data_IF_136386970956
#
_entry.id   IF_136386970956
#
_cell.length_a   1.000
_cell.length_b   1.000
_cell.length_c   1.000
_cell.angle_alpha   90.00
_cell.angle_beta   90.00
_cell.angle_gamma   90.00
#
_symmetry.space_group_name_H-M   'P 1'
#
loop_
_entity.id
_entity.type
_entity.pdbx_description
1 polymer ?
#
# COMPACT_ATOMS: atom_id res chain seq x y z
N UNK A 1 -28.84 -11.32 -30.91
CA UNK A 1 -28.47 -12.09 -31.44
C UNK A 1 -27.39 -13.62 -30.37
N UNK A 2 -27.82 -14.49 -30.81
CA UNK A 2 -27.08 -16.05 -29.78
C UNK A 2 -25.57 -16.11 -30.16
N UNK A 3 -24.82 -15.44 -29.02
CA UNK A 3 -23.09 -16.26 -29.40
C UNK A 3 -23.33 -17.75 -27.92
N UNK A 4 -23.96 -18.74 -28.77
CA UNK A 4 -24.03 -19.98 -28.27
C UNK A 4 -22.58 -20.42 -28.68
N UNK A 5 -21.47 -20.21 -28.29
CA UNK A 5 -20.05 -21.14 -28.32
C UNK A 5 -20.44 -22.24 -27.67
N UNK A 6 -20.90 -23.31 -27.82
CA UNK A 6 -20.88 -24.70 -27.25
C UNK A 6 -19.05 -25.29 -27.04
N UNK A 7 -18.88 -24.76 -26.05
CA UNK A 7 -17.06 -25.08 -25.84
C UNK A 7 -17.75 -26.54 -25.51
N UNK A 8 -16.54 -27.59 -26.66
CA UNK A 8 -16.81 -28.62 -26.21
C UNK A 8 -15.84 -29.09 -24.69
N UNK A 9 -17.40 -29.42 -24.04
CA UNK A 9 -16.76 -29.52 -22.75
C UNK A 9 -15.61 -30.61 -22.01
N UNK A 10 -14.13 -29.88 -21.48
CA UNK A 10 -13.03 -30.86 -21.07
C UNK A 10 -13.45 -31.68 -20.41
N UNK A 11 -13.57 -32.77 -20.55
CA UNK A 11 -13.94 -34.01 -19.93
C UNK A 11 -12.87 -34.22 -18.43
N UNK A 12 -13.39 -34.66 -16.93
CA UNK A 12 -12.75 -35.06 -16.43
C UNK A 12 -13.22 -36.43 -15.00
N UNK A 13 -12.50 -37.39 -15.27
CA UNK A 13 -13.10 -38.20 -14.65
C UNK A 13 -12.54 -38.00 -13.07
N UNK A 14 -13.63 -37.70 -12.16
CA UNK A 14 -13.85 -37.35 -10.88
C UNK A 14 -13.58 -38.28 -9.90
N UNK A 15 -14.18 -39.99 -10.28
CA UNK A 15 -14.37 -40.76 -9.41
C UNK A 15 -13.35 -42.37 -10.29
N UNK A 16 -12.72 -43.36 -9.59
CA UNK A 16 -12.39 -43.92 -10.30
C UNK A 16 -13.24 -45.91 -9.13
N UNK A 17 -13.47 -46.71 -9.75
CA UNK A 17 -13.44 -47.37 -9.13
C UNK A 17 -14.51 -47.20 -8.16
N UNK A 18 -16.16 -46.10 -8.11
CA UNK A 18 -16.95 -45.78 -7.84
C UNK A 18 -16.08 -45.19 -5.99
N UNK A 19 -14.94 -44.51 -6.05
CA UNK A 19 -14.49 -43.69 -5.22
C UNK A 19 -13.94 -42.81 -6.18
N UNK A 20 -13.98 -41.44 -4.95
CA UNK A 20 -13.44 -39.79 -5.57
C UNK A 20 -12.06 -40.16 -5.57
N UNK A 21 -11.56 -39.56 -6.26
CA UNK A 21 -9.95 -39.45 -6.63
C UNK A 21 -9.46 -38.24 -5.79
N UNK A 22 -8.62 -39.44 -4.69
CA UNK A 22 -8.06 -37.76 -3.86
C UNK A 22 -6.75 -37.71 -3.81
N UNK A 23 -5.82 -37.83 -4.65
CA UNK A 23 -4.47 -37.75 -4.73
C UNK A 23 -4.30 -37.39 -6.22
N UNK A 24 -2.97 -36.82 -6.39
CA UNK A 24 -2.80 -36.30 -8.02
C UNK A 24 -2.29 -38.27 -8.80
N UNK A 25 -1.55 -38.96 -7.91
CA UNK A 25 -1.71 -40.12 -8.16
C UNK A 25 -2.69 -40.60 -9.12
N UNK A 26 -3.69 -41.08 -8.30
CA UNK A 26 -4.88 -41.21 -8.57
C UNK A 26 -5.79 -40.47 -9.70
N UNK A 27 -5.39 -39.29 -9.45
CA UNK A 27 -6.07 -38.30 -10.70
C UNK A 27 -5.39 -38.73 -11.97
N UNK A 28 -3.99 -39.04 -12.29
CA UNK A 28 -3.51 -39.19 -13.14
C UNK A 28 -3.93 -40.79 -13.90
N UNK A 29 -4.17 -41.88 -12.91
CA UNK A 29 -4.60 -43.02 -13.41
C UNK A 29 -6.12 -43.21 -13.91
N UNK A 30 -6.93 -42.38 -13.44
CA UNK A 30 -7.98 -41.82 -13.74
C UNK A 30 -8.14 -41.10 -15.18
N UNK A 31 -7.30 -40.33 -15.55
CA UNK A 31 -7.18 -39.32 -16.28
C UNK A 31 -5.71 -39.35 -17.32
N UNK A 32 -5.69 -40.56 -18.05
CA UNK A 32 -4.30 -40.43 -18.37
C UNK A 32 -4.31 -39.64 -19.93
N UNK A 33 -4.63 -39.49 -20.41
CA UNK A 33 -4.82 -38.63 -21.44
C UNK A 33 -4.45 -37.06 -21.18
N UNK A 34 -4.93 -36.62 -20.53
CA UNK A 34 -4.73 -35.44 -19.22
C UNK A 34 -3.49 -34.65 -18.69
N UNK A 35 -3.17 -36.21 -17.73
CA UNK A 35 -2.71 -36.16 -16.38
C UNK A 35 -1.42 -37.41 -16.78
N UNK A 36 -0.29 -37.10 -16.97
CA UNK A 36 0.27 -38.39 -17.01
C UNK A 36 1.87 -38.16 -16.02
N UNK A 37 2.70 -39.30 -15.37
CA UNK A 37 3.83 -38.84 -14.66
C UNK A 37 4.53 -39.22 -15.84
N UNK A 38 5.71 -37.95 -15.92
CA UNK A 38 6.68 -38.05 -16.73
C UNK A 38 8.02 -39.06 -16.11
N UNK A 39 8.33 -40.18 -16.89
CA UNK A 39 9.29 -40.60 -17.05
C UNK A 39 10.61 -40.72 -16.04
N UNK A 40 10.79 -41.46 -15.36
CA UNK A 40 12.12 -41.58 -14.33
C UNK A 40 11.77 -40.13 -13.27
N UNK A 41 11.05 -40.88 -12.58
CA UNK A 41 10.57 -40.16 -10.94
C UNK A 41 10.40 -38.29 -11.51
N UNK A 42 10.30 -38.33 -12.65
CA UNK A 42 9.71 -36.58 -12.91
C UNK A 42 8.72 -36.05 -12.37
N UNK A 43 8.33 -34.89 -12.49
CA UNK A 43 6.94 -34.39 -11.71
C UNK A 43 5.54 -34.96 -12.58
N UNK A 44 4.67 -34.43 -12.43
CA UNK A 44 3.38 -34.90 -13.01
C UNK A 44 3.21 -34.08 -14.30
N UNK A 45 2.85 -34.36 -15.80
CA UNK A 45 2.68 -33.18 -16.21
C UNK A 45 1.23 -33.25 -16.53
N UNK A 46 0.42 -32.22 -16.71
CA UNK A 46 -0.84 -31.78 -17.14
C UNK A 46 -1.63 -30.79 -17.82
N UNK A 47 -2.39 -31.24 -18.82
CA UNK A 47 -3.14 -29.99 -19.76
C UNK A 47 -3.32 -28.65 -18.67
N UNK A 48 -3.38 -27.55 -18.77
CA UNK A 48 -3.30 -26.78 -18.49
C UNK A 48 -4.83 -26.30 -18.10
N UNK A 49 -5.79 -26.93 -19.14
CA UNK A 49 -7.61 -26.60 -18.88
C UNK A 49 -8.71 -27.82 -17.89
N UNK A 50 -7.68 -28.62 -17.74
CA UNK A 50 -7.88 -29.57 -15.65
C UNK A 50 -7.74 -29.10 -14.70
N UNK A 51 -6.89 -27.51 -14.48
CA UNK A 51 -6.37 -27.33 -13.37
C UNK A 51 -7.53 -26.03 -13.28
N UNK A 52 -8.14 -26.13 -12.23
CA UNK A 52 -9.03 -25.44 -11.08
C UNK A 52 -8.16 -24.20 -10.40
N UNK A 53 -8.75 -23.06 -10.97
CA UNK A 53 -8.26 -21.49 -10.06
C UNK A 53 -9.42 -21.29 -9.29
N UNK A 54 -9.29 -21.52 -7.53
CA UNK A 54 -10.39 -20.56 -6.93
C UNK A 54 -10.40 -19.64 -6.88
N UNK A 55 -11.46 -18.76 -7.14
CA UNK A 55 -11.37 -17.68 -7.25
C UNK A 55 -10.95 -17.51 -5.61
N UNK A 56 -10.71 -15.94 -6.01
CA UNK A 56 -9.95 -14.99 -4.34
C UNK A 56 -8.94 -15.97 -3.23
N UNK A 57 -8.88 -17.38 -3.67
CA UNK A 57 -7.83 -18.05 -3.26
C UNK A 57 -6.52 -17.13 -3.09
N UNK A 58 -5.83 -17.31 -3.95
CA UNK A 58 -4.94 -16.34 -4.26
C UNK A 58 -4.50 -14.88 -3.01
N UNK A 59 -3.94 -15.17 -2.10
CA UNK A 59 -3.80 -14.42 -1.63
C UNK A 59 -3.26 -12.73 -2.20
N UNK A 60 -2.21 -12.83 -3.61
CA UNK A 60 -2.03 -11.84 -4.48
C UNK A 60 -3.24 -11.24 -5.15
N UNK A 61 -4.49 -11.41 -5.07
CA UNK A 61 -5.71 -10.91 -5.98
C UNK A 61 -5.94 -9.83 -5.05
N UNK A 62 -5.96 -9.85 -3.61
CA UNK A 62 -5.92 -8.67 -2.61
C UNK A 62 -7.69 -8.68 -2.84
N UNK A 63 -8.63 -9.69 -2.95
CA UNK A 63 -10.10 -9.19 -2.54
C UNK A 63 -10.54 -8.38 -4.22
N UNK A 64 -9.23 -8.49 -5.17
CA UNK A 64 -9.86 -7.80 -6.59
C UNK A 64 -9.94 -9.45 -7.87
N UNK A 65 -10.16 -10.02 -7.10
CA UNK A 65 -10.52 -11.10 -8.03
C UNK A 65 -9.20 -11.39 -9.33
N UNK A 66 -10.31 -11.37 -10.77
CA UNK A 66 -9.62 -11.22 -12.20
C UNK A 66 -9.22 -9.88 -12.30
N UNK A 67 -9.70 -9.02 -11.81
CA UNK A 67 -8.95 -7.20 -12.10
C UNK A 67 -8.01 -7.40 -11.62
N UNK A 68 -7.27 -8.00 -10.27
CA UNK A 68 -6.08 -8.12 -9.89
C UNK A 68 -4.60 -8.05 -11.39
N UNK A 69 -5.01 -9.03 -12.05
CA UNK A 69 -4.56 -9.80 -13.52
C UNK A 69 -4.22 -8.67 -14.31
N UNK A 70 -5.64 -7.47 -14.59
CA UNK A 70 -5.12 -6.57 -14.96
C UNK A 70 -4.49 -5.80 -14.89
N UNK A 71 -3.51 -5.62 -13.64
CA UNK A 71 -3.04 -4.39 -13.33
C UNK A 71 -1.39 -4.63 -13.95
N UNK A 72 -0.86 -3.82 -14.55
CA UNK A 72 0.65 -3.58 -15.40
C UNK A 72 1.64 -4.63 -14.41
N UNK A 73 1.73 -5.18 -13.54
CA UNK A 73 2.64 -5.64 -13.00
C UNK A 73 2.28 -7.60 -13.24
N UNK A 74 0.98 -7.69 -12.86
CA UNK A 74 0.89 -9.05 -13.19
C UNK A 74 0.68 -9.16 -14.40
N UNK A 75 -0.04 -8.46 -15.15
CA UNK A 75 -0.12 -8.51 -16.76
C UNK A 75 0.90 -8.58 -17.22
N UNK A 76 1.91 -8.05 -16.96
CA UNK A 76 3.08 -8.36 -17.98
C UNK A 76 3.71 -9.52 -17.27
N UNK A 77 4.12 -9.85 -16.35
CA UNK A 77 4.41 -11.24 -15.54
C UNK A 77 3.93 -12.50 -16.11
N UNK A 78 2.30 -12.70 -16.56
CA UNK A 78 1.66 -13.18 -17.34
C UNK A 78 2.44 -13.71 -18.80
N UNK A 79 2.24 -12.18 -19.11
CA UNK A 79 2.90 -12.30 -21.10
C UNK A 79 4.39 -12.74 -21.02
N UNK A 80 4.84 -12.48 -20.00
CA UNK A 80 6.46 -13.09 -20.33
C UNK A 80 5.88 -14.64 -19.46
N UNK A 81 5.41 -14.86 -18.93
CA UNK A 81 5.50 -16.64 -19.02
C UNK A 81 4.75 -17.12 -20.15
N UNK A 82 4.05 -16.54 -20.84
CA UNK A 82 3.13 -16.99 -21.55
C UNK A 82 4.07 -17.53 -22.53
N UNK A 83 5.32 -16.08 -23.07
CA UNK A 83 6.46 -16.16 -24.33
C UNK A 83 7.25 -17.57 -23.60
N UNK A 84 7.74 -17.41 -22.10
CA UNK A 84 8.30 -18.46 -21.85
C UNK A 84 7.60 -20.11 -22.41
N UNK A 85 6.56 -20.29 -22.31
CA UNK A 85 5.64 -21.60 -22.31
C UNK A 85 5.76 -21.72 -24.08
N UNK A 86 5.68 -20.75 -24.84
CA UNK A 86 5.96 -21.19 -26.40
C UNK A 86 7.45 -21.64 -26.50
N UNK A 87 8.27 -20.53 -26.70
CA UNK A 87 9.45 -20.79 -26.45
C UNK A 87 10.30 -21.92 -25.52
N UNK A 88 9.23 -23.03 -25.09
CA UNK A 88 9.54 -24.74 -24.04
C UNK A 88 10.32 -23.54 -23.05
N UNK A 89 10.63 -22.88 -22.25
CA UNK A 89 11.33 -22.93 -20.85
C UNK A 89 11.16 -23.82 -19.74
N UNK A 90 12.46 -23.64 -19.45
CA UNK A 90 11.95 -24.41 -18.13
C UNK A 90 10.94 -23.68 -16.95
N UNK A 91 9.91 -24.21 -16.45
CA UNK A 91 9.09 -23.50 -15.93
C UNK A 91 8.40 -24.18 -14.91
N UNK A 92 8.56 -23.16 -13.34
CA UNK A 92 8.64 -24.11 -12.11
C UNK A 92 6.71 -24.97 -12.10
N UNK A 93 7.48 -26.30 -11.29
CA UNK A 93 5.65 -26.90 -10.98
C UNK A 93 5.20 -26.21 -10.04
N UNK A 94 3.65 -26.16 -11.08
CA UNK A 94 2.27 -26.08 -10.06
C UNK A 94 1.91 -26.49 -9.14
N UNK A 95 1.84 -26.27 -7.98
CA UNK A 95 1.11 -26.74 -6.72
C UNK A 95 -0.45 -26.67 -6.76
N UNK A 96 -0.71 -28.11 -6.21
CA UNK A 96 -1.74 -28.46 -6.60
C UNK A 96 -2.39 -29.34 -5.33
N UNK A 97 -3.31 -28.93 -4.98
CA UNK A 97 -4.36 -30.15 -3.96
C UNK A 97 -5.58 -30.59 -4.87
N UNK A 98 -5.44 -31.73 -4.78
CA UNK A 98 -6.85 -32.67 -5.41
C UNK A 98 -8.50 -32.41 -3.89
N UNK A 99 -9.35 -31.70 -4.71
CA UNK A 99 -10.10 -31.35 -3.85
C UNK A 99 -11.35 -31.72 -5.01
N UNK A 100 -12.48 -32.39 -4.12
CA UNK A 100 -13.44 -32.97 -5.00
C UNK A 100 -13.30 -33.61 -6.53
N UNK A 101 -11.91 -34.68 -6.19
CA UNK A 101 -11.74 -35.03 -7.18
C UNK A 101 -11.06 -34.13 -8.38
N UNK A 102 -10.65 -33.04 -8.38
CA UNK A 102 -10.53 -32.14 -8.93
C UNK A 102 -8.95 -31.17 -9.02
N UNK A 103 -7.85 -31.22 -9.29
CA UNK A 103 -6.55 -30.52 -9.00
C UNK A 103 -7.05 -28.92 -9.35
N UNK A 104 -7.05 -28.52 -7.95
CA UNK A 104 -6.97 -27.03 -7.29
C UNK A 104 -5.69 -26.64 -7.11
N UNK A 105 -5.56 -25.35 -7.62
CA UNK A 105 -3.99 -24.60 -7.87
C UNK A 105 -3.99 -24.14 -6.45
N UNK A 106 -3.03 -24.15 -5.87
CA UNK A 106 -2.69 -23.32 -4.47
C UNK A 106 -1.12 -22.66 -4.84
N UNK A 107 -0.51 -22.70 -5.56
CA UNK A 107 0.77 -21.91 -5.96
C UNK A 107 0.99 -22.01 -7.75
N UNK A 108 0.70 -20.97 -8.16
CA UNK A 108 1.26 -20.79 -9.84
C UNK A 108 0.06 -20.24 -10.65
N UNK A 109 -0.73 -19.40 -9.99
CA UNK A 109 -2.06 -19.29 -10.53
C UNK A 109 -1.62 -18.17 -12.05
N UNK A 110 -0.63 -17.29 -11.88
CA UNK A 110 0.01 -16.59 -12.99
C UNK A 110 0.59 -17.24 -13.72
N UNK A 111 1.10 -18.63 -13.77
CA UNK A 111 1.71 -19.81 -14.62
C UNK A 111 0.61 -20.57 -15.14
N UNK A 112 -1.08 -20.91 -14.42
CA UNK A 112 -1.83 -21.25 -14.79
C UNK A 112 -2.33 -20.65 -16.11
N UNK A 113 -2.76 -19.35 -16.04
CA UNK A 113 -3.36 -18.58 -16.85
C UNK A 113 -2.39 -18.33 -17.91
N UNK A 114 -1.01 -17.83 -18.16
CA UNK A 114 0.04 -17.95 -18.94
C UNK A 114 -0.18 -19.31 -20.07
N UNK A 115 0.04 -20.19 -19.20
CA UNK A 115 -0.01 -21.88 -20.11
C UNK A 115 -1.58 -21.96 -20.84
N UNK A 116 -2.42 -21.38 -19.99
CA UNK A 116 -3.74 -21.41 -20.65
C UNK A 116 -3.76 -20.10 -22.38
N UNK A 117 -3.21 -18.89 -21.83
CA UNK A 117 -2.76 -17.75 -23.26
C UNK A 117 -2.60 -18.48 -23.94
N UNK A 118 -1.24 -19.04 -23.65
CA UNK A 118 -0.30 -19.98 -24.75
C UNK A 118 -1.08 -21.15 -25.44
N UNK A 119 -1.63 -21.80 -24.48
CA UNK A 119 -2.83 -22.68 -25.65
C UNK A 119 -3.40 -22.35 -26.75
N UNK A 120 -3.93 -21.10 -26.20
CA UNK A 120 -5.33 -20.65 -27.20
C UNK A 120 -4.22 -19.87 -28.07
N UNK A 121 -3.23 -19.07 -28.50
CA UNK A 121 -2.71 -18.77 -28.91
C UNK A 121 -1.43 -19.35 -30.15
N UNK A 122 -1.19 -20.32 -30.13
CA UNK A 122 -0.99 -21.38 -30.20
C UNK A 122 -1.68 -22.58 -31.08
N UNK A 123 -2.91 -22.85 -30.55
CA UNK A 123 -3.56 -24.07 -30.68
C UNK A 123 -2.36 -25.59 -30.42
N UNK A 124 -0.90 -25.43 -29.74
CA UNK A 124 -0.46 -26.65 -30.02
C UNK A 124 -0.54 -27.13 -28.62
N UNK A 125 -0.63 -28.62 -27.88
CA UNK A 125 -0.76 -28.93 -26.56
C UNK A 125 0.62 -28.13 -25.48
N UNK A 126 0.22 -27.32 -24.62
CA UNK A 126 0.94 -27.09 -23.82
C UNK A 126 0.90 -28.31 -22.48
N UNK A 127 1.68 -28.84 -21.43
CA UNK A 127 1.60 -29.34 -20.34
C UNK A 127 2.52 -28.66 -19.42
N UNK A 128 2.09 -28.70 -18.32
CA UNK A 128 2.96 -27.64 -17.43
C UNK A 128 3.04 -29.17 -15.69
N UNK A 129 3.81 -29.12 -15.18
CA UNK A 129 4.88 -29.76 -14.23
C UNK A 129 3.64 -29.56 -12.61
N UNK A 130 3.91 -30.29 -12.61
CA UNK A 130 2.85 -30.59 -11.59
C UNK A 130 3.77 -30.80 -10.01
N UNK A 131 3.48 -30.23 -8.82
CA UNK A 131 3.79 -30.82 -7.57
C UNK A 131 2.08 -31.03 -6.49
N UNK A 132 2.05 -31.68 -6.35
CA UNK A 132 0.64 -32.32 -5.15
C UNK A 132 1.14 -31.80 -3.88
N UNK A 133 0.64 -31.22 -3.31
CA UNK A 133 1.01 -30.41 -1.60
C UNK A 133 -0.25 -31.37 -0.55
N UNK A 134 0.91 -31.49 0.33
CA UNK A 134 -0.10 -32.75 1.21
C UNK A 134 0.24 -32.21 2.55
N UNK A 135 -0.16 -31.51 2.93
CA UNK A 135 -0.15 -30.73 4.12
C UNK A 135 -1.92 -29.87 4.19
N UNK A 136 -2.26 -29.34 5.11
CA UNK A 136 -3.45 -29.33 5.86
C UNK A 136 -3.72 -27.75 5.35
N UNK A 137 -5.11 -27.17 5.85
CA UNK A 137 -5.15 -25.78 5.30
C UNK A 137 -4.26 -24.56 5.62
N UNK A 138 -4.28 -24.65 7.28
CA UNK A 138 -3.06 -24.13 7.54
C UNK A 138 -1.92 -23.79 6.65
N UNK A 139 -1.32 -24.90 6.25
CA UNK A 139 -0.38 -25.16 5.73
C UNK A 139 -0.01 -24.81 4.31
N UNK A 140 -1.40 -25.20 3.77
CA UNK A 140 -1.96 -24.43 2.28
C UNK A 140 -1.71 -23.13 2.03
N UNK A 141 -2.44 -22.27 3.29
CA UNK A 141 -2.22 -20.65 3.16
C UNK A 141 -0.56 -20.16 3.06
N UNK A 142 0.18 -20.63 4.36
CA UNK A 142 1.87 -20.65 4.51
C UNK A 142 2.31 -20.75 3.26
N UNK A 143 2.25 -21.83 2.57
CA UNK A 143 2.85 -22.36 1.32
C UNK A 143 2.61 -21.15 0.35
N UNK A 144 1.22 -20.68 0.38
CA UNK A 144 0.94 -19.93 -0.68
C UNK A 144 1.56 -18.80 -0.32
N UNK A 145 1.81 -17.79 1.03
CA UNK A 145 2.57 -16.95 1.38
C UNK A 145 4.00 -16.56 1.13
N UNK A 146 4.67 -18.18 1.79
CA UNK A 146 6.40 -18.06 1.18
C UNK A 146 6.35 -18.57 -0.08
N UNK A 147 5.25 -19.09 -0.89
CA UNK A 147 5.86 -19.06 -2.35
C UNK A 147 5.93 -17.63 -2.81
N UNK A 148 5.87 -16.53 -2.32
CA UNK A 148 6.07 -14.98 -3.11
C UNK A 148 7.50 -14.57 -3.09
N UNK A 149 8.86 -15.26 -3.28
CA UNK A 149 10.13 -14.66 -3.45
C UNK A 149 10.40 -14.04 -4.46
N UNK A 150 9.96 -14.37 -6.12
CA UNK A 150 9.78 -13.07 -6.44
C UNK A 150 9.48 -11.99 -6.93
N UNK A 151 8.21 -11.76 -5.92
CA UNK A 151 7.45 -10.27 -6.04
C UNK A 151 6.62 -10.35 -4.82
N UNK A 152 7.57 -9.26 -3.80
CA UNK A 152 7.26 -9.18 -2.80
C UNK A 152 5.47 -9.23 -2.34
N UNK A 153 5.20 -9.90 -1.66
CA UNK A 153 3.47 -9.87 -1.33
C UNK A 153 3.25 -8.64 -0.60
N UNK A 154 2.33 -7.91 -1.55
CA UNK A 154 2.05 -6.38 -0.64
C UNK A 154 1.30 -6.80 0.33
N UNK A 155 1.02 -5.41 1.33
CA UNK A 155 0.78 -5.88 2.64
C UNK A 155 -1.04 -6.16 2.35
N UNK A 156 -1.67 -5.56 1.43
CA UNK A 156 -3.14 -6.27 1.69
C UNK A 156 -3.14 -7.56 1.88
N UNK A 157 -2.56 -8.19 0.69
CA UNK A 157 -2.21 -9.33 0.83
C UNK A 157 -1.98 -10.29 1.43
N UNK A 158 -0.77 -9.98 2.55
CA UNK A 158 -1.01 -10.47 4.08
C UNK A 158 -1.90 -10.15 4.51
N UNK A 159 -2.69 -9.29 4.13
CA UNK A 159 -3.66 -9.21 5.59
C UNK A 159 -4.94 -10.39 5.39
N UNK A 160 -5.23 -10.42 3.56
CA UNK A 160 -6.34 -11.38 3.69
C UNK A 160 -5.73 -12.18 4.03
N UNK A 161 -4.60 -13.17 3.86
CA UNK A 161 -3.86 -14.30 4.22
C UNK A 161 -3.70 -14.51 5.68
N UNK A 162 -4.04 -13.49 6.59
CA UNK A 162 -3.87 -13.80 7.80
C UNK A 162 -5.19 -13.89 8.41
N UNK A 163 -6.25 -12.78 7.76
CA UNK A 163 -7.37 -12.51 8.09
C UNK A 163 -8.00 -14.61 7.81
N UNK A 164 -7.61 -14.83 6.82
CA UNK A 164 -8.05 -16.57 6.98
C UNK A 164 -7.29 -17.62 7.66
N UNK A 165 -6.05 -17.01 7.89
CA UNK A 165 -5.66 -18.17 9.16
C UNK A 165 -6.18 -18.13 10.64
N UNK A 166 -6.67 -16.37 10.82
CA UNK A 166 -6.89 -16.15 11.91
C UNK A 166 -8.66 -16.43 11.94
N UNK A 167 -9.14 -15.81 11.15
CA UNK A 167 -10.60 -15.78 11.29
C UNK A 167 -11.62 -17.20 10.59
N UNK A 168 -10.75 -17.70 10.01
CA UNK A 168 -10.99 -19.23 9.30
C UNK A 168 -10.67 -20.37 9.53
N UNK A 169 -9.20 -20.41 9.86
CA UNK A 169 -8.56 -21.57 10.28
C UNK A 169 -8.45 -22.25 11.73
N UNK A 170 -8.89 -20.44 12.77
CA UNK A 170 -8.05 -20.68 13.97
C UNK A 170 -7.07 -20.54 14.33
N UNK A 171 -6.03 -20.19 13.62
CA UNK A 171 -4.46 -19.98 14.51
C UNK A 171 -5.02 -18.18 15.36
N UNK A 172 -4.11 -18.07 16.48
CA UNK A 172 -4.27 -17.17 17.70
C UNK A 172 -3.37 -16.02 16.72
N UNK A 173 -3.68 -14.80 17.16
CA UNK A 173 -2.67 -13.69 16.20
C UNK A 173 -0.90 -13.76 16.97
N UNK A 174 -1.34 -14.20 17.83
CA UNK A 174 0.04 -14.72 18.59
C UNK A 174 0.97 -15.57 17.78
N UNK A 175 0.27 -16.65 17.29
CA UNK A 175 0.88 -17.58 16.46
C UNK A 175 1.27 -16.91 14.98
N UNK A 176 0.85 -16.15 14.62
CA UNK A 176 0.94 -15.83 13.41
C UNK A 176 1.80 -14.64 13.88
N UNK A 177 1.38 -14.04 14.24
CA UNK A 177 3.25 -12.82 14.76
C UNK A 177 4.63 -13.68 15.29
N UNK A 178 4.50 -14.47 15.82
CA UNK A 178 5.86 -15.36 15.91
C UNK A 178 6.07 -15.58 14.69
N UNK A 179 5.27 -16.51 14.04
CA UNK A 179 5.93 -17.12 12.75
C UNK A 179 6.25 -15.60 11.82
N UNK A 180 6.08 -14.84 11.93
CA UNK A 180 6.42 -13.60 10.87
C UNK A 180 7.13 -12.74 11.24
N UNK A 181 7.41 -12.96 12.83
CA UNK A 181 8.41 -12.21 13.22
C UNK A 181 8.12 -10.85 13.23
N UNK A 182 7.12 -10.27 13.67
CA UNK A 182 6.36 -8.81 13.56
C UNK A 182 5.64 -8.89 14.89
N UNK A 183 5.05 -7.84 15.38
CA UNK A 183 4.31 -7.61 16.62
C UNK A 183 2.63 -8.25 16.51
N UNK A 184 2.06 -8.86 17.38
CA UNK A 184 0.48 -8.18 17.64
C UNK A 184 -0.09 -7.65 17.03
N UNK A 185 0.55 -6.15 17.33
CA UNK A 185 -0.31 -5.10 16.46
C UNK A 185 0.01 -4.84 15.23
N UNK A 186 0.87 -5.12 14.46
CA UNK A 186 1.66 -4.89 13.25
C UNK A 186 0.34 -6.50 12.60
N UNK A 187 0.14 -7.43 13.02
CA UNK A 187 -0.53 -8.50 12.69
C UNK A 187 -1.98 -8.09 12.50
N UNK A 188 -2.90 -7.62 13.42
CA UNK A 188 -4.03 -6.87 13.52
C UNK A 188 -4.44 -6.40 12.83
N UNK A 189 -3.30 -5.03 12.34
CA UNK A 189 -3.12 -3.85 10.94
C UNK A 189 -3.41 -4.38 10.06
N UNK A 190 -2.37 -5.61 9.63
CA UNK A 190 -2.50 -6.31 8.09
C UNK A 190 -3.99 -6.95 7.96
N UNK A 191 -4.32 -7.47 9.12
CA UNK A 191 -6.21 -8.43 8.93
C UNK A 191 -6.98 -7.17 8.79
N UNK A 192 -6.22 -5.80 9.15
CA UNK A 192 -7.99 -4.98 9.27
C UNK A 192 -7.47 -4.57 7.93
N UNK A 193 -7.02 -4.89 7.02
CA UNK A 193 -6.52 -4.31 5.85
C UNK A 193 -7.60 -5.08 4.32
N UNK A 194 -7.79 -6.59 4.67
CA UNK A 194 -9.00 -7.43 4.08
C UNK A 194 -9.92 -6.86 3.83
N UNK A 195 -10.54 -6.56 4.73
CA UNK A 195 -12.25 -5.95 4.47
C UNK A 195 -12.32 -3.96 4.51
N UNK A 196 -11.38 -3.53 4.13
CA UNK A 196 -11.41 -2.26 3.54
C UNK A 196 -11.63 -2.17 1.90
N UNK A 197 -12.14 -0.97 1.80
CA UNK A 197 -12.77 -0.64 0.60
C UNK A 197 -11.79 -0.70 -0.97
N UNK A 198 -11.92 -1.68 -2.21
CA UNK A 198 -11.28 -2.06 -2.54
C UNK A 198 -10.25 -1.02 -3.52
N UNK A 199 -10.83 0.10 -3.90
CA UNK A 199 -10.11 1.01 -4.12
C UNK A 199 -8.71 1.45 -3.01
N UNK A 200 -8.90 1.50 -1.61
CA UNK A 200 -8.40 1.50 -0.82
C UNK A 200 -7.01 0.76 -1.12
N UNK A 201 -7.39 -1.10 -1.48
CA UNK A 201 -6.40 -1.75 -1.35
C UNK A 201 -5.65 -1.86 -2.96
N UNK A 202 -6.53 -1.26 -3.86
CA UNK A 202 -5.69 -0.56 -5.29
C UNK A 202 -4.39 0.00 -4.60
N UNK A 203 -4.61 1.74 -3.91
CA UNK A 203 -3.80 2.42 -4.20
C UNK A 203 -2.93 2.26 -3.30
N UNK A 204 -3.09 0.88 -1.98
CA UNK A 204 -1.84 0.26 -1.23
C UNK A 204 -0.83 -0.13 -2.14
N UNK A 205 -1.58 -1.34 -3.09
CA UNK A 205 -1.17 -2.25 -3.70
C UNK A 205 -0.04 -1.04 -4.86
N UNK A 206 -0.60 -0.23 -5.21
CA UNK A 206 0.36 0.36 -6.04
C UNK A 206 1.83 1.30 -5.36
N UNK A 207 1.56 1.31 -4.12
CA UNK A 207 2.66 2.62 -3.39
C UNK A 207 1.80 3.74 -3.47
N UNK A 208 1.21 4.06 -3.72
CA UNK A 208 0.43 5.53 -3.86
C UNK A 208 0.14 6.10 -2.31
N UNK A 209 -0.39 5.17 -1.68
CA UNK A 209 -0.12 5.27 0.01
C UNK A 209 0.64 4.42 0.46
N UNK A 210 0.68 4.64 1.71
CA UNK A 210 1.18 3.41 3.11
C UNK A 210 -0.03 2.78 3.69
N UNK A 211 -0.26 1.55 3.91
CA UNK A 211 -1.32 1.08 4.58
C UNK A 211 -1.24 1.45 5.81
N UNK A 212 -0.01 2.09 6.38
CA UNK A 212 -0.38 2.54 7.97
C UNK A 212 -1.03 3.81 7.81
N UNK A 213 -0.50 4.42 6.77
CA UNK A 213 -1.45 6.13 6.91
C UNK A 213 -2.69 5.91 6.33
N UNK A 214 -3.05 5.51 5.09
CA UNK A 214 -4.23 4.71 5.08
C UNK A 214 -5.36 4.26 6.24
N UNK A 215 -4.99 3.38 7.46
CA UNK A 215 -5.71 2.97 8.70
C UNK A 215 -5.36 4.17 9.38
N UNK A 216 -4.43 4.91 9.81
CA UNK A 216 -5.09 6.13 10.58
C UNK A 216 -5.65 6.67 9.70
N UNK A 217 -6.06 7.19 8.49
CA UNK A 217 -6.91 8.19 8.22
C UNK A 217 -8.40 7.26 8.42
N UNK A 218 -8.50 5.96 7.95
CA UNK A 218 -9.97 5.82 8.73
C UNK A 218 -10.38 5.56 9.44
N UNK A 219 -9.54 5.80 10.54
CA UNK A 219 -9.51 5.45 12.30
C UNK A 219 -9.80 6.89 12.81
N UNK A 220 -9.04 8.28 11.85
CA UNK A 220 -9.45 9.43 12.63
C UNK A 220 -10.62 10.36 11.51
N UNK A 221 -11.00 9.53 10.33
CA UNK A 221 -12.38 10.63 9.73
C UNK A 221 -13.18 9.40 9.65
N UNK A 222 -13.27 7.91 9.93
CA UNK A 222 -13.83 7.24 8.79
C UNK A 222 -12.97 7.01 7.11
N UNK A 223 -13.97 5.37 6.76
CA UNK A 223 -13.32 4.85 5.82
C UNK A 223 -13.66 5.68 3.94
N UNK A 224 -14.76 6.19 4.22
CA UNK A 224 -15.72 6.80 3.13
C UNK A 224 -14.67 8.54 3.21
N UNK A 225 -14.62 9.22 3.99
CA UNK A 225 -13.80 10.42 4.08
C UNK A 225 -12.61 10.30 4.16
N UNK A 226 -11.75 9.28 4.34
CA UNK A 226 -10.50 9.07 4.02
C UNK A 226 -9.80 9.00 2.45
N UNK A 227 -11.30 8.54 1.81
CA UNK A 227 -10.66 7.81 0.58
C UNK A 227 -10.89 9.14 -0.10
N UNK A 228 -12.63 9.69 -0.05
CA UNK A 228 -12.20 11.50 -0.69
C UNK A 228 -11.15 11.82 -0.51
N UNK A 229 -10.36 12.00 0.90
CA UNK A 229 -9.39 12.97 0.90
C UNK A 229 -8.15 12.44 0.10
N UNK A 230 -8.00 11.12 0.29
CA UNK A 230 -6.58 10.59 -0.95
C UNK A 230 -7.02 10.83 -2.14
N UNK A 231 -8.45 10.44 -2.60
CA UNK A 231 -8.65 11.12 -3.93
C UNK A 231 -8.57 12.50 -4.18
N UNK A 232 -8.44 12.97 -3.37
CA UNK A 232 -8.25 14.78 -3.82
C UNK A 232 -7.01 15.21 -4.05
N UNK A 233 -6.04 14.59 -2.96
CA UNK A 233 -4.54 14.44 -3.18
C UNK A 233 -4.02 14.35 -4.26
N UNK A 234 -4.62 12.83 -4.53
CA UNK A 234 -3.94 12.48 -5.90
C UNK A 234 -4.67 13.24 -7.03
N UNK A 235 -5.58 13.84 -7.14
CA UNK A 235 -6.02 14.02 -8.33
C UNK A 235 -5.01 15.95 -8.60
N UNK A 236 -5.10 16.47 -7.71
CA UNK A 236 -4.43 17.69 -7.46
C UNK A 236 -2.76 17.05 -8.07
N UNK A 237 -2.59 16.12 -7.93
CA UNK A 237 -1.01 15.80 -8.06
C UNK A 237 -0.91 15.41 -9.56
N UNK A 238 -2.02 14.45 -9.60
CA UNK A 238 -2.24 14.42 -11.10
C UNK A 238 -2.59 15.44 -12.19
N UNK A 239 -3.33 16.52 -12.09
CA UNK A 239 -3.75 17.42 -12.80
C UNK A 239 -2.14 18.56 -12.90
N UNK A 240 -1.23 18.48 -11.90
CA UNK A 240 0.00 19.24 -12.39
C UNK A 240 1.04 18.48 -12.84
N UNK A 241 0.74 17.24 -12.95
CA UNK A 241 1.86 16.35 -13.59
C UNK A 241 1.47 15.94 -15.18
N UNK A 242 0.25 16.47 -15.30
CA UNK A 242 -0.68 15.76 -16.22
C UNK A 242 -1.58 16.42 -16.73
N UNK A 243 -1.46 17.47 -17.20
CA UNK A 243 -3.00 18.67 -17.55
C UNK A 243 -3.80 18.12 -18.20
N UNK A 244 -3.92 16.61 -19.20
CA UNK A 244 -4.55 16.41 -20.74
C UNK A 244 -5.00 15.42 -19.78
N UNK A 245 -5.02 14.70 -18.09
CA UNK A 245 -5.79 13.66 -18.14
C UNK A 245 -6.89 14.12 -16.82
N UNK A 246 -7.02 15.31 -16.81
CA UNK A 246 -8.19 15.77 -16.18
C UNK A 246 -9.77 15.55 -16.72
N UNK A 247 -10.04 14.59 -16.21
CA UNK A 247 -11.42 14.54 -16.92
C UNK A 247 -11.89 13.06 -16.52
N UNK A 248 -11.29 11.44 -15.66
CA UNK A 248 -11.44 10.58 -15.18
C UNK A 248 -12.20 10.54 -13.74
N UNK A 249 -13.44 10.22 -13.91
CA UNK A 249 -14.28 10.12 -12.56
C UNK A 249 -13.95 8.81 -11.67
N UNK A 250 -13.34 8.43 -12.10
CA UNK A 250 -12.25 7.09 -11.58
C UNK A 250 -10.71 6.69 -11.87
N UNK A 251 -10.44 7.07 -10.84
CA UNK A 251 -8.79 6.85 -10.69
C UNK A 251 -8.08 5.94 -11.64
N UNK A 252 -7.74 5.86 -12.70
CA UNK A 252 -6.77 4.62 -13.52
C UNK A 252 -6.51 3.98 -12.82
N UNK A 253 -7.11 2.80 -12.76
CA UNK A 253 -6.55 1.26 -12.48
C UNK A 253 -5.00 1.28 -11.89
N UNK A 254 -4.07 2.12 -12.65
CA UNK A 254 -2.49 2.47 -13.11
C UNK A 254 -1.81 3.50 -12.28
N UNK A 255 -2.44 4.02 -11.47
CA UNK A 255 -2.01 5.67 -10.82
C UNK A 255 -0.75 6.04 -11.58
N UNK A 256 0.59 4.76 -10.36
CA UNK A 256 1.89 5.23 -10.35
C UNK A 256 2.62 5.05 -11.93
N UNK A 257 2.41 4.02 -12.72
CA UNK A 257 2.78 4.47 -14.40
C UNK A 257 2.13 5.18 -15.48
N UNK A 258 1.31 5.62 -15.03
CA UNK A 258 0.89 6.88 -15.86
C UNK A 258 1.81 8.05 -15.10
N UNK A 259 2.21 8.26 -14.22
CA UNK A 259 2.60 9.62 -13.49
C UNK A 259 3.95 9.16 -13.63
N UNK A 260 4.85 7.96 -14.14
CA UNK A 260 5.95 7.79 -13.99
C UNK A 260 6.29 7.95 -15.76
N UNK A 261 5.66 8.03 -16.57
CA UNK A 261 5.38 8.33 -17.86
C UNK A 261 5.72 9.72 -18.11
N UNK A 262 4.93 10.48 -17.66
CA UNK A 262 4.75 11.70 -17.73
C UNK A 262 6.10 12.49 -17.34
N UNK A 263 6.74 12.25 -16.16
CA UNK A 263 7.77 12.83 -15.33
C UNK A 263 9.17 12.77 -15.83
N UNK A 264 9.17 11.84 -16.22
CA UNK A 264 10.69 11.28 -17.00
C UNK A 264 11.69 11.37 -15.49
N UNK A 265 11.11 11.08 -14.73
CA UNK A 265 11.92 10.71 -13.27
C UNK A 265 10.83 9.71 -12.71
N UNK A 266 11.67 8.96 -11.80
CA UNK A 266 11.88 7.70 -11.21
C UNK A 266 10.47 8.30 -9.82
N UNK A 267 10.22 9.33 -9.27
CA UNK A 267 9.28 10.08 -8.21
C UNK A 267 8.21 9.48 -7.98
N UNK A 268 7.86 8.00 -8.31
CA UNK A 268 6.64 7.81 -7.86
C UNK A 268 5.71 8.44 -6.60
N UNK A 269 4.55 9.25 -7.52
CA UNK A 269 3.49 9.97 -6.67
C UNK A 269 3.49 9.02 -5.46
N UNK A 270 3.62 9.63 -4.26
CA UNK A 270 2.89 9.21 -2.86
C UNK A 270 1.99 10.26 -2.03
N UNK A 271 0.97 9.58 -1.70
CA UNK A 271 0.65 10.38 -0.92
C UNK A 271 1.37 9.96 0.31
N UNK A 272 1.28 11.30 1.73
CA UNK A 272 2.19 11.35 2.49
C UNK A 272 0.97 12.08 3.54
N UNK A 273 0.96 12.39 5.13
CA UNK A 273 0.67 13.00 5.66
C UNK A 273 1.21 14.77 5.42
N UNK A 274 2.01 15.25 5.20
CA UNK A 274 2.03 16.35 4.45
C UNK A 274 1.43 16.78 3.35
N UNK A 275 1.08 15.89 2.58
CA UNK A 275 0.38 16.50 1.25
C UNK A 275 -0.88 16.49 1.69
N UNK A 276 -1.52 15.64 2.66
CA UNK A 276 -3.02 15.70 3.21
C UNK A 276 -3.50 16.68 4.18
N UNK A 277 -2.42 17.61 4.63
CA UNK A 277 -2.21 18.63 5.61
C UNK A 277 -1.63 18.51 6.70
N UNK A 278 -1.53 17.11 7.08
CA UNK A 278 -1.48 16.13 8.41
C UNK A 278 0.23 16.77 8.77
N UNK A 279 0.15 17.72 9.70
CA UNK A 279 1.47 18.16 9.81
C UNK A 279 1.87 17.90 11.13
N UNK A 280 2.60 17.29 11.45
CA UNK A 280 2.70 16.51 13.27
C UNK A 280 3.18 18.02 13.63
N UNK A 281 2.74 17.24 15.07
CA UNK A 281 2.69 18.55 16.44
C UNK A 281 4.57 18.39 17.06
N UNK A 282 5.09 19.29 16.40
CA UNK A 282 6.76 19.21 16.94
C UNK A 282 6.72 18.53 18.22
N UNK A 283 7.38 17.42 18.86
CA UNK A 283 8.57 16.32 19.89
C UNK A 283 7.90 17.80 21.27
N UNK A 284 8.83 18.59 21.27
CA UNK A 284 8.99 19.52 21.82
C UNK A 284 7.85 20.26 22.23
N UNK A 285 7.11 20.87 21.33
CA UNK A 285 5.82 21.75 21.73
C UNK A 285 4.84 20.34 22.35
N UNK A 286 4.69 19.67 22.22
CA UNK A 286 3.66 18.35 22.87
C UNK A 286 4.07 18.38 24.20
N UNK A 287 5.78 18.10 24.81
CA UNK A 287 6.32 17.55 25.91
C UNK A 287 5.87 18.90 26.53
N UNK A 288 6.04 20.24 26.07
CA UNK A 288 6.26 21.13 26.84
C UNK A 288 4.32 21.57 27.52
N UNK A 289 3.50 21.40 25.94
CA UNK A 289 2.30 21.29 26.56
C UNK A 289 2.02 20.47 27.73
N UNK A 290 2.21 19.07 27.58
CA UNK A 290 2.02 18.05 28.54
C UNK A 290 2.60 18.42 29.84
N UNK A 291 3.78 18.55 29.92
CA UNK A 291 3.98 19.40 31.33
C UNK A 291 3.41 20.12 31.52
N UNK A 292 2.93 21.73 31.28
CA UNK A 292 2.04 23.17 31.28
C UNK A 292 0.72 22.30 32.02
N UNK A 293 0.13 21.18 31.26
CA UNK A 293 -1.43 20.24 31.42
C UNK A 293 -1.04 20.12 32.90
N UNK A 294 -0.14 19.62 32.97
CA UNK A 294 0.28 18.10 34.40
C UNK A 294 0.37 19.59 35.45
N UNK A 295 1.17 20.48 35.35
CA UNK A 295 1.04 21.47 36.73
C UNK A 295 -0.20 22.41 36.38
N UNK A 296 -0.83 22.62 35.53
CA UNK A 296 -1.82 23.52 35.82
C UNK A 296 -3.00 22.69 36.16
N UNK A 297 -3.27 21.14 35.92
CA UNK A 297 -4.21 20.66 36.33
C UNK A 297 -3.69 20.11 37.68
N UNK A 298 -2.33 20.17 38.53
CA UNK A 298 -2.00 19.70 39.45
C UNK A 298 -2.44 21.08 40.38
N UNK A 299 -2.86 22.14 40.17
CA UNK A 299 -2.46 23.39 40.88
C UNK A 299 -4.10 23.46 40.86
N UNK A 300 -4.72 23.18 39.81
CA UNK A 300 -6.40 23.33 40.21
C UNK A 300 -6.90 22.45 40.81
N UNK A 301 -6.22 21.25 40.90
CA UNK A 301 -6.65 20.33 42.12
C UNK A 301 -6.38 20.76 43.02
N UNK A 302 -5.32 21.11 43.27
CA UNK A 302 -5.16 21.79 45.00
C UNK A 302 -5.87 22.88 45.56
N UNK A 303 -6.09 24.01 44.13
CA UNK A 303 -7.04 24.96 44.60
C UNK A 303 -8.60 24.13 45.41
N UNK A 304 -9.23 23.49 44.40
CA UNK A 304 -10.09 22.82 45.30
C UNK A 304 -10.19 21.97 46.20
N UNK A 305 -11.32 21.94 46.88
CA UNK A 305 -11.80 21.18 47.97
C UNK A 305 -11.39 19.67 47.98
N UNK A 306 -11.01 19.12 48.96
CA UNK A 306 -10.66 17.57 48.63
C UNK A 306 -11.53 16.88 48.27
N UNK A 307 -13.06 16.88 48.66
CA UNK A 307 -14.51 16.55 48.66
C UNK A 307 -15.06 17.58 47.87
N UNK A 308 -15.77 17.34 46.97
CA UNK A 308 -16.41 18.12 46.16
C UNK A 308 -17.83 17.03 45.79
N UNK A 309 -18.82 17.66 46.44
CA UNK A 309 -20.35 16.91 46.23
C UNK A 309 -20.65 17.57 45.03
N UNK A 310 -21.01 17.02 43.57
CA UNK A 310 -21.30 17.13 42.14
C UNK A 310 -22.93 17.16 42.73
N UNK A 311 -23.28 16.37 43.88
CA UNK A 311 -24.72 16.82 43.82
C UNK A 311 -25.31 17.75 44.74
N UNK A 312 -24.36 18.56 45.26
CA UNK A 312 -24.95 19.35 46.13
C UNK A 312 -24.67 20.94 45.68
N UNK A 313 -24.33 21.19 44.26
CA UNK A 313 -23.84 22.34 43.84
C UNK A 313 -24.67 22.75 42.87
N UNK A 314 -25.84 23.70 42.88
CA UNK A 314 -26.58 23.58 41.79
C UNK A 314 -26.24 23.93 40.56
N UNK A 315 -26.80 23.69 39.71
CA UNK A 315 -26.63 23.87 38.06
C UNK A 315 -25.98 25.38 37.45
N UNK A 316 -25.80 26.30 38.45
CA UNK A 316 -25.11 27.94 38.12
C UNK A 316 -24.89 28.56 39.16
N UNK A 317 -24.71 27.67 39.94
CA UNK A 317 -23.39 27.94 41.46
C UNK A 317 -21.77 27.94 40.81
N UNK A 318 -21.44 29.18 41.41
CA UNK A 318 -20.36 28.88 41.07
C UNK A 318 -18.95 28.98 42.05
N UNK A 319 -18.03 28.33 41.42
CA UNK A 319 -17.14 27.99 41.71
C UNK A 319 -15.56 28.91 42.07
N UNK A 320 -15.85 29.67 43.10
CA UNK A 320 -14.49 30.48 43.28
C UNK A 320 -13.40 30.29 43.14
N UNK A 321 -12.00 30.12 42.23
CA UNK A 321 -10.99 29.49 41.94
C UNK A 321 -9.95 30.35 42.50
N UNK A 322 -9.14 30.58 43.32
CA UNK A 322 -8.17 31.71 43.60
C UNK A 322 -6.64 31.23 42.73
N UNK A 323 -5.81 32.00 42.07
CA UNK A 323 -5.40 31.91 40.74
C UNK A 323 -3.91 32.16 40.78
N UNK A 324 -3.16 31.74 41.02
CA UNK A 324 -1.80 32.23 41.24
C UNK A 324 -0.93 32.70 40.33
N UNK A 325 0.03 34.09 40.15
CA UNK A 325 0.41 34.82 39.06
C UNK A 325 1.24 33.39 38.28
N UNK A 326 1.68 32.44 38.55
CA UNK A 326 2.67 31.79 38.15
C UNK A 326 1.60 30.58 37.15
N UNK A 327 0.42 29.99 37.73
CA UNK A 327 -0.74 29.46 36.71
C UNK A 327 -1.34 30.33 35.29
N UNK A 328 -1.24 31.65 36.17
CA UNK A 328 -1.87 32.50 34.82
C UNK A 328 -0.53 32.31 33.48
N UNK A 329 0.78 32.64 34.02
CA UNK A 329 1.75 32.61 33.04
C UNK A 329 2.01 31.21 32.35
N UNK A 330 1.56 30.08 32.81
CA UNK A 330 1.96 28.83 32.51
C UNK A 330 0.69 28.71 31.14
N UNK A 331 -0.58 28.98 31.27
CA UNK A 331 -1.55 29.19 30.50
C UNK A 331 -1.57 30.23 29.44
N UNK A 332 -0.68 31.55 29.74
CA UNK A 332 -0.62 32.40 28.25
C UNK A 332 0.66 31.54 27.72
N UNK A 333 2.02 31.29 28.27
CA UNK A 333 2.70 30.65 27.61
C UNK A 333 2.31 29.26 27.10
N UNK A 334 1.85 28.28 27.42
CA UNK A 334 1.36 27.06 26.40
C UNK A 334 0.07 27.68 25.56
N UNK A 335 -0.70 28.77 25.32
CA UNK A 335 -2.02 29.11 24.28
C UNK A 335 -0.65 30.05 23.43
N UNK A 336 0.45 31.00 23.72
CA UNK A 336 1.86 31.47 22.88
C UNK A 336 1.96 29.93 21.66
N UNK A 337 2.35 29.45 22.16
CA UNK A 337 3.35 28.31 21.86
C UNK A 337 2.25 27.38 20.75
N UNK A 338 1.09 27.42 21.17
CA UNK A 338 0.27 26.80 20.25
C UNK A 338 -0.08 27.45 18.75
N UNK A 339 -0.67 29.30 19.33
CA UNK A 339 -0.78 30.20 18.70
C UNK A 339 0.27 30.25 17.43
N UNK A 340 1.70 30.52 17.95
CA UNK A 340 2.84 30.39 16.96
C UNK A 340 3.14 29.27 16.27
N UNK A 341 2.58 28.02 17.04
CA UNK A 341 2.73 26.84 16.09
C UNK A 341 1.81 26.70 14.85
N UNK A 342 0.45 27.19 15.29
CA UNK A 342 -0.77 27.45 13.93
C UNK A 342 -0.23 28.37 12.95
N UNK A 343 0.31 29.45 13.37
CA UNK A 343 0.42 30.40 12.46
C UNK A 343 1.92 30.00 11.73
N UNK A 344 2.86 29.58 11.68
CA UNK A 344 3.78 28.63 11.24
C UNK A 344 3.38 27.55 10.37
N UNK A 345 2.07 26.84 10.24
CA UNK A 345 1.46 26.01 9.43
C UNK A 345 0.65 26.66 8.51
N UNK A 346 -0.25 27.89 8.94
CA UNK A 346 -0.74 28.72 8.44
C UNK A 346 0.19 29.51 6.97
N UNK A 347 1.53 30.02 7.61
CA UNK A 347 2.41 30.38 6.47
C UNK A 347 2.92 29.61 5.68
N UNK A 348 3.42 28.15 5.92
CA UNK A 348 3.29 26.97 5.47
C UNK A 348 2.59 26.53 4.13
N UNK A 349 1.39 26.37 4.46
CA UNK A 349 0.14 26.30 3.88
C UNK A 349 0.06 27.62 2.21
N UNK A 350 0.26 28.58 3.07
CA UNK A 350 0.31 29.81 2.22
C UNK A 350 1.44 29.68 1.01
N UNK A 351 2.41 30.01 1.82
CA UNK A 351 3.57 29.83 0.95
C UNK A 351 3.34 28.37 -0.13
N UNK A 352 2.95 27.10 0.12
CA UNK A 352 2.73 26.32 -0.96
C UNK A 352 2.11 26.45 -1.94
N UNK A 353 0.65 27.21 -2.01
CA UNK A 353 0.03 27.86 -2.81
C UNK A 353 0.88 29.01 -3.47
N UNK A 354 1.33 30.04 -3.09
CA UNK A 354 2.14 31.02 -3.70
C UNK A 354 2.79 30.34 -4.99
N UNK A 355 3.64 29.12 -4.76
CA UNK A 355 4.51 28.24 -4.94
C UNK A 355 4.39 27.52 -6.49
N UNK A 356 2.85 27.19 -6.08
CA UNK A 356 2.50 26.57 -7.50
C UNK A 356 1.47 27.64 -8.50
N UNK A 357 1.16 28.80 -8.13
CA UNK A 357 1.06 29.64 -8.86
C UNK A 357 1.91 30.53 -9.54
N UNK A 358 3.19 30.43 -9.08
CA UNK A 358 3.95 31.23 -9.68
C UNK A 358 4.91 30.77 -11.12
N UNK A 359 4.27 29.36 -11.51
CA UNK A 359 5.19 28.22 -12.49
C UNK A 359 3.90 28.44 -13.59
N UNK A 360 3.03 29.36 -13.96
CA UNK A 360 2.11 29.70 -15.02
C UNK A 360 2.23 30.83 -16.04
N UNK A 361 3.58 31.48 -16.14
CA UNK A 361 3.43 32.87 -16.60
C UNK A 361 5.29 33.39 -17.02
N UNK A 362 5.80 32.33 -17.52
CA UNK A 362 7.01 32.78 -18.22
C UNK A 362 7.13 32.42 -19.71
N UNK A 363 6.47 33.61 -20.93
CA UNK A 363 6.24 33.19 -21.76
C UNK A 363 7.60 33.85 -22.69
N UNK A 364 8.27 32.98 -23.89
CA UNK A 364 9.03 33.35 -23.99
C UNK A 364 9.38 35.05 -25.15
N UNK A 365 10.38 35.52 -24.65
CA UNK A 365 10.82 36.32 -25.67
C UNK A 365 12.54 36.13 -25.56
N UNK A 366 12.87 35.13 -26.49
CA UNK A 366 14.22 34.95 -27.13
C UNK A 366 14.57 36.32 -28.04
N UNK A 367 15.69 37.37 -27.67
CA UNK A 367 16.51 37.80 -28.64
C UNK A 367 17.61 37.84 -27.43
N UNK A 368 18.49 37.09 -28.77
CA UNK A 368 20.24 37.01 -29.00
C UNK A 368 20.79 37.90 -28.76
N UNK A 369 22.33 37.77 -28.18
CA UNK A 369 23.15 38.49 -28.05
C UNK A 369 23.70 39.12 -29.03
N UNK A 370 24.58 40.01 -29.45
CA UNK A 370 25.57 40.00 -30.07
C UNK A 370 27.09 41.18 -30.02
N UNK A 371 27.82 40.90 -29.93
CA UNK A 371 29.12 41.30 -29.41
C UNK A 371 29.83 42.69 -29.67
N UNK A 372 30.40 43.76 -29.20
CA UNK A 372 32.09 44.10 -28.91
C UNK A 372 31.54 45.35 -28.04
N UNK A 373 33.11 45.42 -27.81
CA UNK A 373 33.84 46.45 -26.96
C UNK A 373 34.30 47.93 -27.46
N UNK A 374 34.76 48.90 -26.26
CA UNK A 374 35.42 48.74 -25.38
C UNK A 374 35.23 49.87 -24.85
N UNK A 375 35.64 50.09 -23.24
CA UNK A 375 36.84 51.46 -22.59
C UNK A 375 36.30 52.43 -22.23
N UNK A 376 35.50 52.56 -20.63
CA UNK A 376 36.65 53.79 -20.04
C UNK A 376 36.25 53.77 -18.80
N UNK A 377 37.36 53.63 -18.20
CA UNK A 377 37.37 54.30 -16.03
C UNK A 377 37.72 55.54 -16.41
N UNK A 378 37.57 56.36 -15.01
CA UNK A 378 37.15 56.12 -13.78
C UNK A 378 37.07 57.73 -13.28
N UNK A 379 36.66 58.19 -12.19
CA UNK A 379 37.36 57.71 -10.83
C UNK A 379 36.30 57.56 -9.70
N UNK A 380 37.34 56.83 -8.63
CA UNK A 380 37.54 56.49 -7.41
C UNK A 380 36.41 57.41 -6.37
N UNK A 381 35.60 57.15 -5.24
CA UNK A 381 35.65 57.87 -3.82
C UNK A 381 35.84 56.09 -2.87
N UNK A 382 36.90 56.15 -1.88
CA UNK A 382 37.37 55.47 -1.12
C UNK A 382 36.39 56.33 0.51
N UNK A 383 36.22 55.32 1.02
CA UNK A 383 36.47 55.21 2.39
C UNK A 383 36.74 53.92 3.01
N UNK A 384 37.75 53.77 4.15
CA UNK A 384 38.30 52.30 4.87
C UNK A 384 37.26 52.61 5.92
N UNK A 385 37.62 51.27 6.65
CA UNK A 385 37.56 51.04 8.12
C UNK A 385 37.37 49.57 8.36
N UNK A 386 38.65 48.66 7.80
CA UNK A 386 39.01 48.10 8.87
C UNK A 386 39.24 47.48 10.13
N UNK A 387 39.66 46.11 9.69
CA UNK A 387 40.05 45.03 10.88
C UNK A 387 39.30 44.80 12.32
N UNK A 388 39.37 43.40 12.64
CA UNK A 388 40.29 42.04 12.42
C UNK A 388 39.82 41.02 13.10
N UNK A 389 40.01 39.97 12.33
CA UNK A 389 40.36 38.23 12.92
C UNK A 389 40.82 38.22 14.59
N UNK A 390 40.12 37.47 15.22
CA UNK A 390 41.09 36.76 16.12
C UNK A 390 40.06 35.24 16.33
N UNK A 391 40.80 34.05 15.13
CA UNK A 391 41.02 32.83 16.29
C UNK A 391 41.37 32.70 17.50
N UNK A 392 41.11 31.36 18.57
CA UNK A 392 41.90 31.28 19.17
C UNK A 392 41.11 30.06 19.17
N UNK A 393 42.46 28.63 19.10
CA UNK A 393 42.68 27.79 19.74
C UNK A 393 42.41 27.10 21.18
N UNK A 394 41.60 26.12 22.01
CA UNK A 394 42.32 25.16 22.28
C UNK A 394 41.44 24.41 24.14
N UNK A 395 41.37 23.57 23.89
CA UNK A 395 41.26 22.34 24.75
C UNK A 395 39.72 23.17 25.90
N UNK A 396 38.84 21.93 26.03
CA UNK A 396 39.08 20.62 26.75
C UNK A 396 37.80 19.61 26.31
#
# INVERSE_FOLDING_TARGET
MNNNQQSASFFITTERHGRQVRNLREFSDANPDICHKAVNGQPYMIDPRALELVPNWNCREMGLGEEYYKLPKPAAHIQNLKNAFINGADIDPITVVIVDGRPRVRQGNCRTRAALLALKETGLPILIRLREFLGDDIEQEWHSLDGAKALLLCPVGRGIAYSRLVNEAGMSVEQVSKRENISDMAVRQLISLATINDELKVLISQDVISYTLCLELIRDLGENEALEKIRSDLNDKIKVLSPDLSGVGSLPLNVTDIIKATTGTRKAVRITKSSIGIQPIPRKLSQNLAASIKEVSNRLRASLPTEIDLEQIGQNEKINIEVDRHFVELILQAYASIRDHETKLERKTTKGKLSQSTQSTADDTNITPAANAPLNEPPSNNQNNEFSLLNLHSAV
#
